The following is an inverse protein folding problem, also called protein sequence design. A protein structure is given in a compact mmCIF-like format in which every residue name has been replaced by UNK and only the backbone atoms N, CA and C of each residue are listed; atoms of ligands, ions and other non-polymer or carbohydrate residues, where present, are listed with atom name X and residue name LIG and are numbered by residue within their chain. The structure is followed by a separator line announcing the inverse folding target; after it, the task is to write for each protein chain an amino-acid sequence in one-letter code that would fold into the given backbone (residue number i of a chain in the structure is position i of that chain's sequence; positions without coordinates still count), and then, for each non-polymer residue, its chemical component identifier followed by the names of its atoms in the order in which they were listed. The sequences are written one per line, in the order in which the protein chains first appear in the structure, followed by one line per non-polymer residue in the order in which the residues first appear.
data_IF_602619613882
#
_entry.id   IF_602619613882
#
_cell.length_a   1.000
_cell.length_b   1.000
_cell.length_c   1.000
_cell.angle_alpha   90.00
_cell.angle_beta   90.00
_cell.angle_gamma   90.00
#
_symmetry.space_group_name_H-M   'P 1'
#
loop_
_entity.id
_entity.type
_entity.pdbx_description
1 polymer ?
#
# COMPACT_ATOMS: atom_id res chain seq x y z
N UNK A 1 -12.57 -19.09 -27.53
CA UNK A 1 -12.17 -17.99 -27.06
C UNK A 1 -10.92 -17.30 -27.43
N UNK A 2 -10.82 -16.24 -28.17
CA UNK A 2 -9.65 -15.52 -28.52
C UNK A 2 -9.07 -15.13 -27.69
N UNK A 3 -7.96 -15.54 -27.41
CA UNK A 3 -6.77 -15.59 -26.01
C UNK A 3 -6.68 -13.82 -26.47
N UNK A 4 -6.83 -13.29 -27.09
CA UNK A 4 -7.04 -11.60 -27.82
C UNK A 4 -7.81 -10.62 -26.83
N UNK A 5 -8.89 -12.04 -26.08
CA UNK A 5 -9.67 -10.97 -24.99
C UNK A 5 -9.51 -11.00 -23.91
N UNK A 6 -8.37 -11.69 -23.11
CA UNK A 6 -8.30 -11.57 -21.93
C UNK A 6 -8.78 -10.13 -21.30
N UNK A 7 -8.47 -8.90 -21.58
CA UNK A 7 -8.61 -7.80 -21.00
C UNK A 7 -10.13 -7.67 -20.82
N UNK A 8 -11.04 -7.27 -21.89
CA UNK A 8 -12.39 -7.37 -21.58
C UNK A 8 -13.01 -9.22 -20.69
N UNK A 9 -12.79 -9.71 -21.30
CA UNK A 9 -12.93 -10.67 -20.01
C UNK A 9 -12.50 -10.47 -18.59
N UNK A 10 -11.62 -10.20 -18.37
CA UNK A 10 -10.87 -9.63 -17.13
C UNK A 10 -11.71 -8.18 -16.21
N UNK A 11 -12.32 -7.75 -17.31
CA UNK A 11 -13.05 -6.09 -16.82
C UNK A 11 -14.27 -6.74 -16.56
N UNK A 12 -14.69 -7.27 -17.10
CA UNK A 12 -16.16 -7.98 -17.25
C UNK A 12 -16.61 -8.58 -15.78
N UNK A 13 -15.64 -9.64 -15.52
CA UNK A 13 -15.84 -10.53 -14.33
C UNK A 13 -14.40 -10.34 -13.40
N UNK A 14 -14.01 -8.53 -13.14
CA UNK A 14 -13.58 -8.23 -12.50
C UNK A 14 -11.99 -9.15 -12.09
N UNK A 15 -11.88 -10.17 -12.90
CA UNK A 15 -10.45 -10.86 -12.82
C UNK A 15 -9.15 -9.91 -13.65
N UNK A 16 -8.32 -9.54 -13.40
CA UNK A 16 -7.27 -9.08 -13.99
C UNK A 16 -7.56 -7.23 -14.27
N UNK A 17 -8.17 -6.45 -13.48
CA UNK A 17 -7.97 -4.97 -13.39
C UNK A 17 -6.98 -4.39 -13.54
N UNK A 18 -6.59 -3.18 -13.72
CA UNK A 18 -5.75 -2.58 -13.84
C UNK A 18 -5.27 -2.30 -12.37
N UNK A 19 -3.96 -2.54 -11.77
CA UNK A 19 -3.88 -3.32 -10.44
C UNK A 19 -3.71 -1.57 -9.73
N UNK A 20 -4.49 -1.20 -8.74
CA UNK A 20 -4.42 -0.36 -8.17
C UNK A 20 -3.09 0.28 -7.19
N UNK A 21 -2.33 -0.77 -7.31
CA UNK A 21 -1.00 -0.20 -6.82
C UNK A 21 -0.06 0.45 -7.55
N UNK A 22 0.84 1.16 -6.49
CA UNK A 22 1.81 1.94 -6.64
C UNK A 22 3.34 1.53 -6.61
N UNK A 23 4.07 1.34 -7.64
CA UNK A 23 5.56 0.73 -7.33
C UNK A 23 6.43 2.11 -7.90
N UNK A 24 7.46 2.42 -6.55
CA UNK A 24 8.11 3.42 -6.48
C UNK A 24 9.12 2.98 -8.45
N UNK A 25 9.24 4.11 -9.34
CA UNK A 25 10.34 3.31 -10.34
C UNK A 25 11.61 4.61 -9.73
N UNK A 26 12.35 4.59 -10.36
CA UNK A 26 13.96 5.20 -9.92
C UNK A 26 13.77 6.51 -10.49
N UNK A 27 14.26 6.93 -9.47
CA UNK A 27 14.19 8.93 -9.52
C UNK A 27 13.19 9.44 -8.57
N UNK A 28 12.55 10.37 -8.94
CA UNK A 28 11.24 11.32 -8.20
C UNK A 28 10.26 10.06 -8.63
N UNK A 29 9.51 10.10 -7.23
CA UNK A 29 8.34 9.39 -7.30
C UNK A 29 7.37 10.48 -6.49
N UNK A 30 6.39 11.52 -6.60
CA UNK A 30 5.79 12.68 -5.96
C UNK A 30 4.34 12.12 -5.82
N UNK A 31 4.26 11.97 -4.77
CA UNK A 31 2.53 11.50 -4.14
C UNK A 31 2.20 12.45 -3.10
N UNK A 32 0.64 11.91 -2.77
CA UNK A 32 -0.05 12.71 -1.30
C UNK A 32 -0.53 11.76 -1.24
N UNK A 33 -0.03 11.46 0.27
CA UNK A 33 -0.84 10.71 0.95
C UNK A 33 -2.22 11.19 1.39
N UNK A 34 -3.29 9.76 1.20
CA UNK A 34 -4.50 10.47 1.22
C UNK A 34 -4.90 9.72 2.57
N UNK A 35 -4.30 8.60 3.35
CA UNK A 35 -4.56 8.01 4.19
C UNK A 35 -3.84 7.41 5.24
N UNK A 36 -3.61 6.96 6.63
CA UNK A 36 -3.18 6.73 7.25
C UNK A 36 -2.38 5.12 6.93
N UNK A 37 -1.64 5.01 7.10
CA UNK A 37 -0.65 3.98 6.25
C UNK A 37 -0.80 2.89 8.13
N UNK A 38 -1.29 1.68 7.51
CA UNK A 38 -1.18 0.67 8.43
C UNK A 38 0.18 -0.34 8.29
N UNK A 39 0.86 -0.87 9.83
CA UNK A 39 1.95 -1.89 9.52
C UNK A 39 0.89 -3.57 9.25
N UNK A 40 1.74 -4.19 8.46
CA UNK A 40 1.63 -5.63 8.17
C UNK A 40 3.23 -6.60 8.78
N UNK A 41 2.88 -7.58 8.57
CA UNK A 41 4.52 -8.43 8.71
C UNK A 41 4.28 -9.00 7.20
N UNK A 42 5.66 -9.75 6.48
CA UNK A 42 5.45 -10.61 5.45
C UNK A 42 6.83 -11.50 5.70
N UNK A 43 6.48 -12.55 5.08
CA UNK A 43 7.44 -13.90 5.11
C UNK A 43 8.04 -13.78 3.81
N UNK A 44 9.39 -14.48 3.17
CA UNK A 44 9.72 -14.45 1.74
C UNK A 44 9.42 -16.39 1.76
N UNK A 45 8.51 -16.77 0.59
CA UNK A 45 8.24 -18.50 0.31
C UNK A 45 9.27 -18.82 -0.87
N UNK A 46 10.97 -19.04 -0.51
CA UNK A 46 11.65 -19.65 -1.38
C UNK A 46 11.57 -20.80 -2.05
N UNK A 47 10.38 -21.52 -1.69
CA UNK A 47 9.56 -22.56 -2.58
C UNK A 47 8.63 -21.67 -3.84
N UNK A 48 8.05 -21.24 -3.36
CA UNK A 48 6.94 -20.35 -4.44
C UNK A 48 7.79 -18.94 -5.26
N UNK A 49 9.13 -18.62 -4.45
CA UNK A 49 9.20 -17.38 -4.61
C UNK A 49 8.84 -15.97 -4.98
N UNK A 50 7.94 -15.95 -3.47
CA UNK A 50 6.96 -14.99 -3.28
C UNK A 50 6.67 -14.40 -1.77
N UNK A 51 6.61 -13.09 -1.26
CA UNK A 51 6.20 -12.63 0.00
C UNK A 51 4.80 -13.39 -0.31
N UNK A 52 4.31 -13.29 1.67
CA UNK A 52 3.49 -13.96 1.76
C UNK A 52 2.97 -13.09 2.74
N UNK A 53 2.03 -13.20 3.15
CA UNK A 53 1.79 -11.73 4.61
C UNK A 53 1.75 -12.83 5.68
N UNK A 54 2.34 -12.80 6.40
CA UNK A 54 2.13 -13.11 8.06
C UNK A 54 0.92 -12.78 9.19
N UNK A 55 -0.11 -13.83 9.22
CA UNK A 55 -0.60 -13.95 10.23
C UNK A 55 -0.52 -13.97 12.02
N UNK A 56 0.97 -14.14 11.79
CA UNK A 56 1.12 -14.03 13.31
C UNK A 56 1.72 -15.45 14.36
N UNK A 57 2.29 -15.39 14.96
CA UNK A 57 2.78 -17.19 15.43
C UNK A 57 1.30 -17.57 16.17
N UNK A 58 0.57 -16.80 17.01
CA UNK A 58 -0.42 -17.00 17.57
C UNK A 58 -1.36 -17.81 16.59
N UNK A 59 -1.89 -17.11 15.31
CA UNK A 59 -2.57 -17.52 14.81
C UNK A 59 -2.38 -18.51 13.89
N UNK A 60 -0.80 -19.36 14.00
CA UNK A 60 -0.50 -20.25 13.47
C UNK A 60 0.50 -20.09 12.48
N UNK A 61 0.73 -19.17 12.05
CA UNK A 61 2.01 -19.17 11.13
C UNK A 61 2.79 -19.81 11.02
N UNK A 62 3.49 -20.70 9.85
CA UNK A 62 4.52 -21.62 9.85
C UNK A 62 5.53 -21.05 10.02
N UNK A 63 5.59 -19.85 9.00
CA UNK A 63 7.53 -19.46 8.98
C UNK A 63 7.71 -18.57 10.45
N UNK A 64 6.35 -18.39 11.64
CA UNK A 64 6.98 -17.73 12.30
C UNK A 64 7.18 -18.81 13.32
N UNK A 65 6.44 -19.82 13.32
CA UNK A 65 7.00 -20.97 14.12
C UNK A 65 8.50 -21.53 13.92
N UNK A 66 8.59 -21.46 12.63
CA UNK A 66 9.86 -21.86 12.44
C UNK A 66 11.06 -21.16 12.76
N UNK A 67 11.10 -19.81 13.65
CA UNK A 67 11.87 -19.00 13.86
C UNK A 67 12.21 -17.86 12.95
N UNK A 68 11.84 -18.40 11.70
CA UNK A 68 12.08 -16.82 10.66
C UNK A 68 11.18 -15.93 11.07
N UNK A 69 11.93 -14.47 11.60
CA UNK A 69 11.27 -12.77 11.62
C UNK A 69 10.52 -12.74 10.45
N UNK A 70 9.09 -11.69 10.39
CA UNK A 70 8.68 -11.26 9.36
C UNK A 70 9.31 -9.89 9.01
N UNK A 71 8.98 -9.47 8.10
CA UNK A 71 9.80 -8.32 7.52
C UNK A 71 8.39 -7.13 7.85
N UNK A 72 8.40 -6.41 8.14
CA UNK A 72 7.57 -4.77 8.25
C UNK A 72 7.28 -4.07 7.44
N UNK A 73 6.42 -4.23 6.46
CA UNK A 73 5.91 -3.08 5.72
C UNK A 73 4.64 -2.28 6.18
N UNK A 74 4.89 -1.16 5.68
CA UNK A 74 3.34 -0.43 6.07
C UNK A 74 2.86 -0.26 4.71
N UNK A 75 1.33 -0.16 4.62
CA UNK A 75 0.44 0.09 3.30
C UNK A 75 -0.47 1.39 3.48
N UNK A 76 -0.66 2.11 2.83
CA UNK A 76 -1.70 3.16 2.49
C UNK A 76 -1.62 3.43 1.33
N UNK A 77 -3.04 4.70 1.30
CA UNK A 77 -3.44 5.28 0.15
C UNK A 77 -2.80 6.56 -0.67
N UNK A 78 -2.28 6.67 -1.53
CA UNK A 78 -1.73 8.03 -2.22
C UNK A 78 -2.31 8.36 -3.65
N UNK A 79 -2.43 9.14 -3.81
CA UNK A 79 -2.61 9.76 -5.12
C UNK A 79 -0.86 10.05 -5.78
N UNK A 80 -0.93 9.16 -6.50
CA UNK A 80 0.33 9.36 -7.83
C UNK A 80 0.00 10.59 -8.38
N UNK A 81 0.90 11.91 -8.08
CA UNK A 81 0.93 12.85 -9.26
C UNK A 81 1.49 12.52 -10.51
N UNK A 82 1.69 11.67 -11.07
CA UNK A 82 2.24 11.52 -12.46
C UNK A 82 1.08 11.32 -13.29
N UNK A 83 0.17 11.10 -12.65
CA UNK A 83 -0.53 10.30 -13.30
C UNK A 83 -2.48 10.38 -13.30
N UNK A 84 -1.76 11.16 -11.81
CA UNK A 84 -3.32 11.78 -10.85
C UNK A 84 -4.08 10.45 -10.13
N UNK A 85 -3.57 9.18 -10.48
CA UNK A 85 -4.79 8.44 -9.72
C UNK A 85 -4.69 7.62 -8.26
N UNK A 86 -5.52 7.61 -7.26
CA UNK A 86 -5.44 7.10 -6.34
C UNK A 86 -4.80 5.59 -6.68
N UNK A 87 -3.90 4.97 -5.53
CA UNK A 87 -3.01 4.26 -5.85
C UNK A 87 -2.70 3.68 -4.02
N UNK A 88 -2.87 2.20 -4.03
CA UNK A 88 -2.39 1.29 -2.52
C UNK A 88 -0.50 1.64 -2.97
N UNK A 89 0.39 2.25 -2.00
CA UNK A 89 1.40 1.84 -1.52
C UNK A 89 2.10 1.22 -0.63
N UNK A 90 2.91 0.25 -0.88
CA UNK A 90 3.52 -0.81 0.26
C UNK A 90 5.04 0.09 0.53
N UNK A 91 5.20 0.89 1.53
CA UNK A 91 6.74 0.90 1.40
C UNK A 91 7.12 0.67 2.77
N UNK A 92 8.85 0.72 3.03
CA UNK A 92 9.60 0.14 3.97
C UNK A 92 10.09 1.30 5.14
N UNK A 93 10.40 0.16 6.48
CA UNK A 93 10.60 1.20 7.66
C UNK A 93 11.59 2.83 7.54
N UNK A 94 12.26 2.32 6.53
CA UNK A 94 13.01 3.52 6.18
C UNK A 94 12.04 4.99 5.55
N UNK A 95 11.10 4.52 4.60
CA UNK A 95 10.54 5.49 4.42
C UNK A 95 9.44 5.79 5.25
N UNK A 96 9.30 5.21 5.90
CA UNK A 96 8.44 5.00 7.27
C UNK A 96 8.61 6.13 7.83
N UNK A 97 9.84 5.66 8.41
CA UNK A 97 10.30 6.78 9.68
C UNK A 97 10.92 8.04 9.27
N UNK A 98 11.26 8.48 7.85
CA UNK A 98 11.36 9.67 7.48
C UNK A 98 10.28 10.29 7.41
N UNK A 99 8.85 9.96 7.29
CA UNK A 99 7.26 10.50 7.12
C UNK A 99 7.24 10.90 8.18
N UNK A 100 7.22 9.54 9.42
CA UNK A 100 7.59 10.30 11.00
C UNK A 100 8.14 11.57 11.20
N UNK A 101 9.66 11.47 10.89
CA UNK A 101 10.04 12.49 11.19
C UNK A 101 9.58 13.89 11.03
N UNK A 102 8.99 13.96 10.08
CA UNK A 102 8.41 15.20 9.15
C UNK A 102 7.17 15.62 9.90
N UNK A 103 6.36 15.09 10.29
CA UNK A 103 5.15 14.43 11.35
C UNK A 103 5.58 15.61 12.67
N UNK A 104 6.80 15.18 13.25
CA UNK A 104 7.49 15.79 14.53
C UNK A 104 7.84 17.24 14.20
N UNK A 105 8.05 17.80 13.34
CA UNK A 105 8.53 18.75 12.82
C UNK A 105 7.96 20.07 13.19
N UNK A 106 8.68 21.45 12.93
CA UNK A 106 8.19 22.74 13.18
C UNK A 106 7.41 23.11 11.79
N UNK A 107 8.15 22.84 11.24
CA UNK A 107 8.07 23.51 9.57
C UNK A 107 6.81 22.19 9.00
N UNK A 108 7.04 21.15 8.83
CA UNK A 108 6.08 20.26 8.00
C UNK A 108 4.95 18.98 8.88
N UNK A 109 5.40 19.70 10.68
CA UNK A 109 4.25 19.05 11.63
C UNK A 109 2.97 18.61 10.83
N UNK A 110 2.22 17.51 11.28
CA UNK A 110 0.93 16.84 11.28
C UNK A 110 0.65 15.78 12.05
N UNK A 111 -0.85 15.63 12.73
CA UNK A 111 -1.02 14.71 13.60
C UNK A 111 -1.81 13.71 13.28
N UNK A 112 -2.05 13.63 11.79
CA UNK A 112 -2.54 12.77 11.04
C UNK A 112 -2.35 12.38 9.14
N UNK A 113 -2.98 13.20 8.44
CA UNK A 113 -2.27 13.10 6.89
C UNK A 113 -1.96 14.73 6.52
N UNK A 114 -0.72 15.12 5.96
CA UNK A 114 -0.07 15.52 5.82
C UNK A 114 -1.12 16.32 4.47
N UNK A 115 -1.25 17.79 4.78
CA UNK A 115 -2.23 18.76 3.70
C UNK A 115 -0.99 18.77 2.58
N UNK A 116 0.05 18.35 2.40
CA UNK A 116 1.02 18.96 0.93
C UNK A 116 1.34 17.26 0.48
N UNK A 117 1.99 17.74 -0.72
CA UNK A 117 2.54 16.54 -1.01
C UNK A 117 4.09 16.03 -0.99
N UNK A 118 4.69 14.98 -1.04
CA UNK A 118 5.76 14.50 -0.22
C UNK A 118 6.45 13.73 -1.48
N UNK A 119 7.49 14.28 -2.11
CA UNK A 119 8.26 13.25 -3.09
C UNK A 119 9.05 12.18 -2.33
N UNK A 120 8.96 11.00 -3.21
CA UNK A 120 9.82 9.80 -2.37
C UNK A 120 10.94 9.85 -3.33
N UNK A 121 12.43 10.18 -3.66
CA UNK A 121 13.31 9.61 -4.30
C UNK A 121 13.75 8.25 -4.07
N UNK A 122 13.78 7.44 -5.27
CA UNK A 122 14.91 6.16 -5.07
C UNK A 122 15.52 6.03 -5.92
N UNK A 123 16.82 5.42 -5.18
CA UNK A 123 17.75 5.49 -5.66
C UNK A 123 18.87 4.21 -6.00
N UNK A 124 19.21 3.06 -7.32
CA UNK A 124 19.67 2.08 -6.62
C UNK A 124 18.63 0.90 -7.29
N UNK A 125 19.48 -0.27 -7.10
CA UNK A 125 18.29 -0.99 -7.62
C UNK A 125 18.79 -2.45 -6.31
N UNK A 126 18.07 -3.24 -5.99
CA UNK A 126 18.16 -4.44 -5.23
C UNK A 126 18.31 -4.45 -3.60
N UNK A 127 19.86 -5.05 -3.23
CA UNK A 127 20.63 -4.19 -2.10
C UNK A 127 21.04 -3.10 -2.31
N UNK A 128 21.18 -2.47 -2.81
CA UNK A 128 21.87 -0.79 -2.95
C UNK A 128 20.93 0.03 -2.99
N UNK A 129 19.05 -0.37 -2.78
CA UNK A 129 18.08 0.88 -2.97
C UNK A 129 18.12 1.97 -2.25
N UNK A 130 18.29 2.84 -2.00
CA UNK A 130 18.19 4.08 -1.07
C UNK A 130 17.05 4.75 -0.99
N UNK A 131 16.64 5.36 -0.32
CA UNK A 131 15.12 6.18 0.13
C UNK A 131 15.54 7.36 0.79
N UNK A 132 15.16 8.41 0.31
CA UNK A 132 14.81 9.69 0.49
C UNK A 132 13.77 10.57 -0.07
N UNK A 133 12.86 11.12 1.04
CA UNK A 133 11.65 11.61 1.70
C UNK A 133 11.76 13.25 0.86
N UNK A 134 11.20 13.89 0.94
CA UNK A 134 11.25 15.03 0.71
C UNK A 134 9.66 15.73 0.49
N UNK A 135 9.51 16.67 1.34
CA UNK A 135 7.85 16.95 1.77
C UNK A 135 8.05 18.26 0.88
N UNK A 136 7.09 18.94 0.01
CA UNK A 136 6.71 20.05 -0.42
C UNK A 136 6.37 21.20 0.45
N UNK A 137 7.19 22.10 0.41
CA UNK A 137 6.87 23.29 0.86
C UNK A 137 5.85 23.91 1.27
N UNK A 138 5.05 23.74 0.05
CA UNK A 138 3.33 24.51 0.29
C UNK A 138 2.48 23.42 0.19
N UNK A 139 1.41 23.76 1.01
CA UNK A 139 -0.13 23.16 0.83
C UNK A 139 -0.69 22.95 -0.86
N UNK A 140 -0.77 21.66 -0.84
CA UNK A 140 -1.65 21.43 -2.17
C UNK A 140 -3.24 20.65 -1.82
N UNK A 141 -4.00 21.89 -2.30
CA UNK A 141 -5.13 21.09 -1.82
C UNK A 141 -6.11 20.11 -3.00
N UNK A 142 -6.64 19.15 -2.19
CA UNK A 142 -7.55 18.00 -2.36
C UNK A 142 -8.50 18.76 -3.30
N UNK A 143 -8.47 18.05 -4.95
CA UNK A 143 -9.91 18.82 -5.37
C UNK A 143 -10.89 18.16 -5.16
N UNK A 144 -12.04 18.10 -5.55
CA UNK A 144 -13.44 18.09 -5.09
C UNK A 144 -13.61 16.41 -5.53
N UNK A 145 -13.15 15.69 -6.86
CA UNK A 145 -12.97 14.58 -7.64
C UNK A 145 -11.94 14.05 -6.76
N UNK A 146 -10.85 14.29 -6.31
CA UNK A 146 -10.43 13.05 -5.29
C UNK A 146 -10.77 13.30 -4.03
N UNK A 147 -11.61 14.18 -3.74
CA UNK A 147 -12.09 14.50 -2.49
C UNK A 147 -12.88 13.08 -2.18
N UNK A 148 -14.12 13.01 -3.12
CA UNK A 148 -15.10 12.30 -3.53
C UNK A 148 -14.42 10.67 -3.72
N UNK A 149 -13.37 10.76 -4.73
CA UNK A 149 -13.00 9.29 -4.88
C UNK A 149 -12.20 8.77 -3.40
N UNK A 150 -11.40 9.32 -2.55
CA UNK A 150 -11.27 9.44 -1.61
C UNK A 150 -12.18 8.58 -0.16
N UNK A 151 -13.07 9.46 0.13
CA UNK A 151 -14.14 8.63 0.48
C UNK A 151 -14.99 6.96 0.14
N UNK A 152 -14.66 6.93 -1.10
CA UNK A 152 -14.88 5.52 -1.45
C UNK A 152 -13.95 4.27 -1.06
N UNK A 153 -12.77 4.97 -0.58
CA UNK A 153 -11.29 3.91 -0.75
C UNK A 153 -11.96 2.64 0.62
N UNK A 154 -11.86 1.62 0.13
CA UNK A 154 -11.70 0.53 1.44
C UNK A 154 -10.90 0.82 2.29
N UNK A 155 -10.98 0.83 3.87
CA UNK A 155 -9.88 1.12 5.00
C UNK A 155 -8.98 -0.10 4.56
N UNK A 156 -8.08 0.55 5.01
CA UNK A 156 -6.38 -0.23 4.72
C UNK A 156 -6.63 -1.08 5.73
N UNK A 157 -6.91 -1.65 7.07
CA UNK A 157 -7.07 -2.28 7.54
C UNK A 157 -7.82 -3.30 7.58
N UNK A 158 -8.92 -3.45 6.45
CA UNK A 158 -9.79 -4.26 5.89
C UNK A 158 -8.76 -5.04 4.79
N UNK A 159 -8.13 -4.35 4.43
CA UNK A 159 -7.49 -5.12 2.87
C UNK A 159 -5.99 -5.38 3.58
N UNK A 160 -5.43 -5.60 4.87
CA UNK A 160 -4.70 -6.25 5.18
C UNK A 160 -5.33 -7.14 6.03
N UNK A 161 -6.62 -7.47 6.55
CA UNK A 161 -7.14 -8.80 7.17
C UNK A 161 -7.43 -9.65 5.90
N UNK A 162 -8.06 -9.14 4.79
CA UNK A 162 -8.35 -9.76 3.90
C UNK A 162 -7.14 -10.61 3.26
N UNK A 163 -5.87 -9.57 3.28
CA UNK A 163 -4.96 -10.28 3.04
C UNK A 163 -4.13 -11.59 3.66
N UNK A 164 -4.79 -10.99 4.77
CA UNK A 164 -4.25 -12.36 5.88
C UNK A 164 -4.88 -13.55 6.00
N UNK A 165 -6.19 -13.47 5.75
CA UNK A 165 -7.68 -14.52 5.47
C UNK A 165 -7.27 -15.37 4.20
N UNK A 166 -7.15 -14.80 3.37
CA UNK A 166 -6.48 -15.59 2.40
C UNK A 166 -5.21 -16.52 2.48
N UNK A 167 -3.75 -16.13 2.86
CA UNK A 167 -3.23 -17.01 3.69
C UNK A 167 -3.24 -18.06 4.37
N UNK A 168 -4.41 -18.42 5.43
CA UNK A 168 -5.04 -18.93 7.00
C UNK A 168 -6.43 -19.83 5.79
N UNK A 169 -6.51 -19.50 4.74
CA UNK A 169 -7.44 -20.35 4.25
C UNK A 169 -9.06 -20.56 4.63
N UNK A 170 -9.12 -19.22 5.76
CA UNK A 170 -10.24 -18.70 5.78
C UNK A 170 -10.88 -17.99 4.65
N UNK A 171 -11.38 -18.05 4.22
CA UNK A 171 -12.73 -17.48 3.09
C UNK A 171 -14.10 -17.39 4.14
N UNK A 172 -14.09 -15.86 4.32
CA UNK A 172 -15.67 -15.66 4.72
C UNK A 172 -16.19 -14.82 3.71
N UNK A 173 -17.08 -15.93 3.09
CA UNK A 173 -18.21 -15.28 1.60
C UNK A 173 -18.29 -14.00 2.37
N UNK A 174 -18.34 -12.55 1.94
CA UNK A 174 -18.94 -11.48 2.27
C UNK A 174 -20.22 -11.37 1.55
N UNK A 175 -21.08 -12.00 2.42
CA UNK A 175 -22.93 -12.06 1.72
C UNK A 175 -23.03 -10.67 1.23
N UNK A 176 -23.12 -9.94 0.25
CA UNK A 176 -23.51 -8.70 -0.18
C UNK A 176 -25.16 -8.00 0.42
N UNK A 177 -25.51 -8.80 1.05
CA UNK A 177 -26.97 -8.67 1.95
C UNK A 177 -27.22 -8.01 3.20
N UNK A 178 -26.25 -7.81 3.99
CA UNK A 178 -26.19 -7.03 5.01
C UNK A 178 -25.66 -5.85 5.19
N UNK A 179 -25.92 -4.95 3.96
CA UNK A 179 -25.94 -3.39 4.10
C UNK A 179 -27.33 -2.88 3.96
N UNK A 180 -28.19 -2.77 4.55
CA UNK A 180 -29.69 -2.34 4.43
C UNK A 180 -29.51 -1.29 5.69
#
# INVERSE_FOLDING_TARGET
MSFKNYKETGEKYGVGGETNWMNLEEGPNKIRIVSEFEDYGTHFDQKLNKSITCIGKEKGCEYCKSGAKPRVQFKGWVIDRKDKKIKLLTIGYKIYQQIGEFANSDQYGFDGIPNYDITINRNGVGLGTKYNVIPDRKDTPLTTEETNEINQLQLVSEIIENMKSKVSGAEEEINPEEVI
#
